data_IF_379506546932
#
_entry.id   IF_379506546932
#
_cell.length_a   1.000
_cell.length_b   1.000
_cell.length_c   1.000
_cell.angle_alpha   90.00
_cell.angle_beta   90.00
_cell.angle_gamma   90.00
#
_symmetry.space_group_name_H-M   'P 1'
#
loop_
_entity.id
_entity.type
_entity.pdbx_description
1 polymer ?
#
# COMPACT_ATOMS: atom_id res chain seq x y z
N UNK A 1 3.13 52.34 -2.92
CA UNK A 1 4.20 52.13 -3.94
C UNK A 1 4.85 50.62 -3.67
N UNK A 2 3.94 49.60 -4.08
CA UNK A 2 4.54 48.41 -3.49
C UNK A 2 4.75 47.45 -4.44
N UNK A 3 5.75 47.32 -4.83
CA UNK A 3 5.68 46.16 -6.20
C UNK A 3 6.03 45.10 -6.08
N UNK A 4 5.07 44.77 -5.87
CA UNK A 4 5.11 43.00 -5.84
C UNK A 4 5.92 42.40 -7.17
N UNK A 5 6.94 41.42 -6.77
CA UNK A 5 7.87 41.16 -7.93
C UNK A 5 6.88 39.95 -8.69
N UNK A 6 6.44 40.27 -9.83
CA UNK A 6 6.20 38.87 -10.88
C UNK A 6 7.16 37.68 -10.68
N UNK A 7 7.33 36.44 -9.84
CA UNK A 7 8.11 35.35 -9.94
C UNK A 7 7.18 34.43 -11.37
N UNK A 8 8.33 34.35 -12.24
CA UNK A 8 7.74 33.50 -13.58
C UNK A 8 7.24 32.16 -13.15
N UNK A 9 6.61 31.67 -13.51
CA UNK A 9 6.04 29.83 -13.34
C UNK A 9 6.81 29.06 -13.63
N UNK A 10 8.02 29.59 -14.81
CA UNK A 10 9.00 28.28 -14.83
C UNK A 10 9.87 28.37 -13.48
N UNK A 11 9.95 29.18 -12.56
CA UNK A 11 11.23 28.28 -11.62
C UNK A 11 10.64 27.69 -10.80
N UNK A 12 9.32 27.17 -10.77
CA UNK A 12 8.53 26.22 -9.81
C UNK A 12 8.63 24.31 -10.80
N UNK A 13 9.18 24.26 -11.66
CA UNK A 13 9.17 22.63 -12.27
C UNK A 13 10.68 21.78 -11.26
N UNK A 14 9.85 20.88 -11.01
CA UNK A 14 10.47 19.93 -10.31
C UNK A 14 11.19 19.28 -11.51
N UNK A 15 13.00 19.03 -10.49
CA UNK A 15 14.09 18.57 -11.83
C UNK A 15 13.77 17.23 -11.98
N UNK A 16 12.63 16.79 -12.74
CA UNK A 16 12.52 15.34 -13.20
C UNK A 16 13.11 14.87 -14.17
N UNK A 17 14.53 15.74 -14.61
CA UNK A 17 15.41 14.62 -15.74
C UNK A 17 16.92 14.86 -14.77
N UNK A 18 17.35 12.96 -15.06
CA UNK A 18 18.18 12.53 -14.75
C UNK A 18 18.85 12.01 -13.14
N UNK A 19 17.30 10.91 -13.18
CA UNK A 19 18.29 9.72 -12.60
C UNK A 19 18.16 9.01 -13.15
N UNK A 20 19.53 8.21 -13.80
CA UNK A 20 19.44 6.86 -14.29
C UNK A 20 18.57 6.22 -14.04
N UNK A 21 18.13 5.31 -15.06
CA UNK A 21 16.81 4.33 -15.20
C UNK A 21 17.52 3.13 -14.52
N UNK A 22 17.85 2.86 -13.07
CA UNK A 22 18.25 1.79 -12.67
C UNK A 22 16.90 0.91 -12.89
N UNK A 23 17.18 -0.29 -13.76
CA UNK A 23 16.16 -1.40 -13.62
C UNK A 23 16.05 -1.98 -12.73
N UNK A 24 15.02 -2.42 -11.77
CA UNK A 24 14.42 -2.93 -10.87
C UNK A 24 14.94 -4.62 -10.88
N UNK A 25 15.97 -4.82 -10.44
CA UNK A 25 16.99 -5.50 -10.18
C UNK A 25 15.56 -6.81 -10.07
N UNK A 26 15.18 -7.53 -10.86
CA UNK A 26 14.13 -8.82 -10.76
C UNK A 26 14.84 -9.87 -9.69
N UNK A 27 13.50 -9.95 -8.48
CA UNK A 27 14.30 -11.08 -7.75
C UNK A 27 14.48 -12.09 -8.23
N UNK A 28 15.28 -12.87 -8.53
CA UNK A 28 15.85 -14.04 -9.58
C UNK A 28 14.86 -15.42 -8.76
N UNK A 29 13.86 -15.69 -9.71
CA UNK A 29 12.77 -16.64 -9.43
C UNK A 29 13.93 -17.37 -9.22
N UNK A 30 13.85 -18.61 -7.83
CA UNK A 30 14.26 -20.16 -8.51
C UNK A 30 13.71 -20.71 -9.52
N UNK A 31 15.12 -21.00 -10.52
CA UNK A 31 13.90 -22.04 -11.76
C UNK A 31 13.87 -23.72 -11.60
N UNK A 32 12.44 -23.97 -11.22
CA UNK A 32 11.97 -25.14 -10.87
C UNK A 32 12.96 -26.05 -11.92
N UNK A 33 13.85 -26.66 -11.01
CA UNK A 33 14.49 -27.79 -11.63
C UNK A 33 13.49 -29.23 -11.40
N UNK A 34 13.31 -29.46 -12.24
CA UNK A 34 12.20 -30.80 -12.90
C UNK A 34 13.38 -31.77 -12.11
N UNK A 35 13.20 -32.69 -11.76
CA UNK A 35 13.21 -33.87 -10.62
C UNK A 35 12.64 -34.65 -9.61
N UNK A 36 12.24 -35.61 -9.54
CA UNK A 36 11.51 -36.33 -8.62
C UNK A 36 12.14 -36.73 -7.42
N UNK A 37 11.04 -37.25 -6.55
CA UNK A 37 10.56 -38.40 -5.27
C UNK A 37 11.63 -37.58 -3.83
N UNK A 38 9.96 -37.79 -3.59
CA UNK A 38 9.70 -37.86 -1.99
C UNK A 38 11.02 -37.40 -1.24
N UNK A 39 10.10 -36.87 0.77
CA UNK A 39 10.70 -36.63 1.69
C UNK A 39 9.55 -35.35 2.33
N UNK A 40 8.43 -35.54 2.68
CA UNK A 40 8.34 -34.51 3.48
C UNK A 40 9.24 -33.99 4.55
N UNK A 41 9.37 -33.05 4.15
CA UNK A 41 10.25 -31.74 5.10
C UNK A 41 9.07 -30.56 5.34
N UNK A 42 9.19 -30.25 5.87
CA UNK A 42 7.70 -28.79 6.15
C UNK A 42 9.15 -27.57 5.78
N UNK A 43 8.15 -27.32 4.64
CA UNK A 43 8.39 -26.27 4.12
C UNK A 43 9.13 -25.17 5.10
N UNK A 44 10.37 -25.00 4.90
CA UNK A 44 10.54 -23.74 5.67
C UNK A 44 11.12 -22.48 5.22
N UNK A 45 9.86 -21.67 5.29
CA UNK A 45 9.48 -20.57 4.68
C UNK A 45 10.64 -19.61 5.50
N UNK A 46 11.50 -18.84 4.72
CA UNK A 46 12.06 -17.82 5.30
C UNK A 46 10.91 -16.68 5.91
N UNK A 47 11.49 -16.25 7.38
CA UNK A 47 10.74 -15.20 7.68
C UNK A 47 11.12 -13.64 7.31
N UNK A 48 11.99 -13.74 6.39
CA UNK A 48 12.62 -12.54 6.11
C UNK A 48 11.39 -11.73 5.04
N UNK A 49 10.33 -12.57 4.66
CA UNK A 49 9.48 -11.75 3.74
C UNK A 49 7.85 -12.03 4.28
N UNK A 50 7.68 -11.38 5.50
CA UNK A 50 6.54 -11.71 6.54
C UNK A 50 6.41 -9.75 6.73
N UNK A 51 4.95 -9.96 6.76
CA UNK A 51 4.53 -8.38 7.15
C UNK A 51 4.62 -8.53 8.48
N UNK A 52 5.91 -7.36 9.19
CA UNK A 52 5.73 -6.95 10.67
C UNK A 52 4.73 -6.06 10.51
N UNK A 53 4.01 -6.26 11.05
CA UNK A 53 2.97 -5.10 11.37
C UNK A 53 3.49 -4.70 13.07
N UNK A 54 2.82 -3.41 12.76
CA UNK A 54 3.14 -2.90 14.28
C UNK A 54 1.93 -3.47 15.32
N UNK A 55 2.44 -3.62 16.70
CA UNK A 55 1.73 -4.23 17.57
C UNK A 55 0.48 -3.55 17.65
N UNK A 56 0.17 -2.05 17.27
CA UNK A 56 -1.44 -1.31 17.04
C UNK A 56 -2.29 -1.62 15.95
N UNK A 57 -1.55 -2.20 15.11
CA UNK A 57 -2.62 -2.35 13.91
C UNK A 57 -2.29 -4.05 13.76
N UNK A 58 -1.65 -4.75 14.40
CA UNK A 58 -1.95 -6.75 14.74
C UNK A 58 -3.04 -6.73 15.42
N UNK A 59 -3.07 -6.02 16.76
CA UNK A 59 -4.01 -5.68 17.56
C UNK A 59 -5.32 -5.69 17.32
N UNK A 60 -5.85 -4.88 15.96
CA UNK A 60 -7.09 -4.70 15.53
C UNK A 60 -7.34 -5.59 14.71
N UNK A 61 -6.72 -6.36 14.09
CA UNK A 61 -6.82 -7.45 13.25
C UNK A 61 -7.56 -8.51 13.94
N UNK A 62 -8.54 -9.34 13.24
CA UNK A 62 -8.45 -10.62 13.28
C UNK A 62 -7.92 -11.86 12.71
N UNK A 63 -7.94 -12.77 13.15
CA UNK A 63 -6.65 -14.12 13.09
C UNK A 63 -6.75 -14.00 11.22
N UNK A 64 -8.00 -14.18 10.29
CA UNK A 64 -8.12 -14.25 8.39
C UNK A 64 -7.39 -12.80 7.92
N UNK A 65 -7.84 -11.86 8.82
CA UNK A 65 -7.40 -10.44 8.39
C UNK A 65 -5.53 -10.72 7.99
N UNK A 66 -5.39 -11.12 9.63
CA UNK A 66 -3.61 -11.12 9.38
C UNK A 66 -2.80 -11.55 8.50
N UNK A 67 -3.50 -13.18 8.48
CA UNK A 67 -3.06 -13.59 7.03
C UNK A 67 -3.66 -13.09 5.98
N UNK A 68 -4.28 -12.29 5.59
CA UNK A 68 -4.77 -11.41 4.56
C UNK A 68 -4.01 -10.91 4.48
N UNK A 69 -3.52 -9.70 5.08
CA UNK A 69 -2.27 -8.74 4.97
C UNK A 69 -1.02 -9.58 4.62
N UNK A 70 -0.17 -10.61 5.85
CA UNK A 70 0.76 -11.21 5.38
C UNK A 70 0.39 -12.00 3.57
N UNK A 71 -0.33 -12.23 3.39
CA UNK A 71 -0.61 -12.72 1.71
C UNK A 71 -0.30 -11.54 0.99
N UNK A 72 -0.94 -10.57 1.29
CA UNK A 72 -0.63 -9.55 0.00
C UNK A 72 0.96 -8.86 0.06
N UNK A 73 1.21 -8.94 1.67
CA UNK A 73 2.63 -8.25 1.54
C UNK A 73 3.52 -9.02 0.71
N UNK A 74 3.35 -10.64 0.80
CA UNK A 74 4.31 -11.51 0.04
C UNK A 74 3.65 -11.21 -1.72
N UNK A 75 2.49 -11.03 -1.73
CA UNK A 75 2.24 -11.16 -3.26
C UNK A 75 2.55 -9.59 -4.07
N UNK A 76 2.94 -8.57 -2.97
CA UNK A 76 3.71 -7.48 -3.59
C UNK A 76 4.68 -7.96 -4.43
N UNK A 77 5.47 -9.05 -3.64
CA UNK A 77 7.06 -9.35 -4.84
C UNK A 77 6.85 -9.99 -5.68
N UNK A 78 5.78 -10.38 -5.93
CA UNK A 78 4.72 -11.48 -7.02
C UNK A 78 4.17 -10.78 -8.11
N UNK A 79 4.28 -9.11 -7.92
CA UNK A 79 3.66 -8.15 -9.06
C UNK A 79 2.20 -7.91 -8.75
N UNK A 80 1.74 -7.90 -6.94
CA UNK A 80 0.72 -8.12 -6.93
C UNK A 80 -0.59 -9.38 -6.64
N UNK A 81 -1.58 -8.78 -6.21
CA UNK A 81 -2.71 -10.32 -5.52
C UNK A 81 -3.97 -9.25 -5.51
N UNK A 82 -4.91 -10.50 -5.27
CA UNK A 82 -6.86 -10.38 -5.36
C UNK A 82 -7.20 -10.64 -4.17
N UNK A 83 -7.61 -10.16 -3.81
CA UNK A 83 -8.23 -10.15 -2.31
C UNK A 83 -9.81 -10.44 -2.14
N UNK A 84 -9.93 -11.85 -2.69
CA UNK A 84 -11.37 -12.18 -3.13
C UNK A 84 -12.58 -12.40 -1.95
N UNK A 85 -12.03 -12.11 -0.56
CA UNK A 85 -12.72 -12.83 0.45
C UNK A 85 -14.32 -11.94 0.44
N UNK A 86 -15.21 -12.92 0.75
CA UNK A 86 -16.53 -12.65 1.03
C UNK A 86 -16.85 -10.66 1.58
N UNK A 87 -17.98 -10.51 1.14
CA UNK A 87 -17.97 -8.74 1.73
C UNK A 87 -18.92 -8.95 3.23
N UNK A 88 -18.02 -7.74 3.58
CA UNK A 88 -17.46 -7.86 5.47
C UNK A 88 -17.12 -8.45 5.78
N UNK A 89 -15.85 -9.01 5.22
CA UNK A 89 -15.18 -9.66 6.18
C UNK A 89 -14.12 -8.55 6.36
N UNK A 90 -14.19 -7.54 6.37
CA UNK A 90 -13.01 -6.55 6.65
C UNK A 90 -12.04 -6.03 5.40
N UNK A 91 -12.12 -6.51 4.16
CA UNK A 91 -11.26 -6.05 3.21
C UNK A 91 -10.69 -5.03 3.18
N UNK A 92 -11.41 -3.85 3.42
CA UNK A 92 -11.07 -2.75 3.56
C UNK A 92 -9.64 -2.56 4.50
N UNK A 93 -10.19 -2.81 5.91
CA UNK A 93 -8.89 -2.89 7.03
C UNK A 93 -7.59 -3.53 6.78
N UNK A 94 -7.70 -5.15 5.93
CA UNK A 94 -6.79 -5.68 5.39
C UNK A 94 -5.99 -4.48 4.34
N UNK A 95 -6.64 -3.93 3.39
CA UNK A 95 -5.95 -3.53 2.55
C UNK A 95 -4.94 -2.28 3.19
N UNK A 96 -5.52 -1.43 4.12
CA UNK A 96 -5.35 -0.36 5.02
C UNK A 96 -3.81 -0.55 5.71
N UNK A 97 -3.91 -1.97 6.22
CA UNK A 97 -2.56 -2.36 7.16
C UNK A 97 -1.92 -3.03 6.10
N UNK A 98 -1.99 -3.33 4.86
CA UNK A 98 -0.86 -4.01 3.89
C UNK A 98 -0.43 -2.60 3.67
N UNK A 99 -0.98 -1.57 3.42
CA UNK A 99 -0.59 -0.77 3.03
C UNK A 99 0.56 0.36 4.65
N UNK A 100 0.13 0.26 5.12
CA UNK A 100 1.45 0.83 6.41
C UNK A 100 2.37 -0.78 6.25
N UNK A 101 2.16 -1.93 6.49
CA UNK A 101 3.26 -2.58 6.11
C UNK A 101 4.17 -2.75 5.54
N UNK A 102 3.71 -2.20 3.94
CA UNK A 102 4.63 -1.84 3.01
C UNK A 102 5.17 -0.78 3.31
N UNK A 103 4.78 0.30 3.83
CA UNK A 103 4.97 1.66 4.00
C UNK A 103 6.20 1.61 5.22
N UNK A 104 5.95 0.77 6.17
CA UNK A 104 7.14 0.63 7.37
C UNK A 104 8.06 -0.07 6.76
N UNK A 105 8.18 -0.93 6.22
CA UNK A 105 9.29 -1.87 5.56
C UNK A 105 9.83 -0.74 4.86
N UNK A 106 9.33 -0.06 4.17
CA UNK A 106 10.09 1.13 3.40
C UNK A 106 10.33 0.77 1.96
N UNK A 107 9.47 -0.17 1.58
CA UNK A 107 8.93 -0.93 0.02
C UNK A 107 8.13 0.35 -0.97
N UNK A 108 7.29 1.01 -0.44
CA UNK A 108 6.41 1.57 -1.04
C UNK A 108 6.64 3.24 -0.56
N UNK A 109 6.64 4.02 -1.53
CA UNK A 109 6.68 5.30 -0.54
C UNK A 109 5.28 6.30 -0.90
N UNK A 110 4.76 5.86 -1.93
CA UNK A 110 3.82 6.33 -2.48
C UNK A 110 2.08 5.52 -2.72
N UNK A 111 1.11 5.89 -2.54
CA UNK A 111 0.24 4.80 -2.25
C UNK A 111 -1.05 5.35 -3.05
N UNK A 112 -1.60 4.79 -4.43
CA UNK A 112 -3.06 5.06 -4.91
C UNK A 112 -3.90 4.14 -4.66
N UNK A 113 -5.00 4.77 -4.33
CA UNK A 113 -6.00 4.09 -3.83
C UNK A 113 -7.44 4.45 -4.29
N UNK A 114 -8.12 3.64 -5.85
CA UNK A 114 -9.23 3.83 -6.48
C UNK A 114 -10.37 3.43 -5.79
N UNK A 115 -11.48 4.12 -5.74
CA UNK A 115 -12.87 3.84 -4.92
C UNK A 115 -13.89 4.98 -5.54
N UNK A 116 -15.06 4.56 -5.26
CA UNK A 116 -16.21 5.12 -5.64
C UNK A 116 -16.21 6.22 -4.84
N UNK A 117 -16.92 7.51 -5.57
CA UNK A 117 -16.34 8.51 -4.95
C UNK A 117 -17.09 8.91 -3.42
N UNK A 118 -18.37 7.76 -2.90
CA UNK A 118 -18.59 7.69 -1.78
C UNK A 118 -18.08 6.85 -0.63
N UNK A 119 -16.87 6.38 -0.95
CA UNK A 119 -16.11 5.70 -0.08
C UNK A 119 -14.96 6.35 0.10
N UNK A 120 -14.45 7.38 -0.48
CA UNK A 120 -13.72 8.17 0.19
C UNK A 120 -13.55 8.44 1.44
N UNK A 121 -14.85 9.34 2.12
CA UNK A 121 -15.00 9.09 3.38
C UNK A 121 -14.55 8.51 4.71
N UNK A 122 -15.08 7.19 3.69
CA UNK A 122 -14.83 5.88 4.53
C UNK A 122 -13.60 5.34 4.52
N UNK A 123 -12.65 5.27 3.50
CA UNK A 123 -10.98 5.20 3.90
C UNK A 123 -10.74 5.95 4.58
N UNK A 124 -10.96 7.67 4.59
CA UNK A 124 -10.17 8.34 5.47
C UNK A 124 -10.32 8.00 6.94
N UNK A 125 -11.29 7.82 6.74
CA UNK A 125 -11.72 7.38 8.55
C UNK A 125 -10.91 6.32 8.65
N UNK A 126 -11.24 5.06 7.85
CA UNK A 126 -10.57 3.64 7.80
C UNK A 126 -8.50 4.38 8.48
N UNK A 127 -8.02 4.94 7.49
CA UNK A 127 -6.90 5.43 7.65
C UNK A 127 -5.95 5.88 9.18
N UNK A 128 -7.17 6.89 9.00
CA UNK A 128 -6.68 7.49 10.39
C UNK A 128 -7.25 6.32 11.44
N UNK A 129 -7.79 5.17 11.93
CA UNK A 129 -7.97 4.98 12.73
C UNK A 129 -7.15 3.68 12.87
N UNK A 130 -6.41 2.77 11.67
CA UNK A 130 -5.84 1.66 11.49
C UNK A 130 -4.22 2.18 11.35
N UNK A 131 -3.86 3.53 10.67
CA UNK A 131 -2.49 3.37 10.30
C UNK A 131 -1.75 3.77 11.97
N UNK A 132 -0.54 4.10 11.69
CA UNK A 132 0.26 5.10 12.93
C UNK A 132 0.45 6.04 12.99
N UNK A 133 0.08 7.31 13.88
CA UNK A 133 0.64 8.67 13.99
C UNK A 133 1.80 8.72 13.09
N UNK A 134 1.42 9.67 11.77
CA UNK A 134 2.67 9.99 11.01
C UNK A 134 3.70 9.03 10.11
N UNK A 135 2.88 7.56 10.05
CA UNK A 135 3.10 6.95 9.07
C UNK A 135 2.70 7.21 7.32
N UNK A 136 1.55 7.72 7.54
CA UNK A 136 0.69 7.90 6.64
C UNK A 136 0.36 9.39 6.23
N UNK A 137 0.95 9.90 5.34
CA UNK A 137 0.41 11.49 4.59
C UNK A 137 -1.27 11.40 4.12
N UNK A 138 -2.31 11.40 3.97
CA UNK A 138 -3.29 11.30 3.26
C UNK A 138 -3.95 12.39 2.82
N UNK A 139 -4.07 12.23 1.26
CA UNK A 139 -4.64 13.08 0.47
C UNK A 139 -5.70 12.69 -0.56
N UNK A 140 -7.29 13.22 0.11
CA UNK A 140 -8.20 12.61 -0.47
C UNK A 140 -9.01 13.67 -1.70
N UNK A 141 -9.08 13.27 -2.95
CA UNK A 141 -9.37 14.25 -4.10
C UNK A 141 -10.70 13.33 -4.72
N UNK A 142 -11.55 13.64 -4.75
CA UNK A 142 -13.05 14.30 -4.79
C UNK A 142 -13.70 15.02 -5.40
N UNK A 143 -14.51 14.92 -6.94
CA UNK A 143 -14.77 15.53 -7.45
C UNK A 143 -16.19 16.36 -6.67
N UNK A 144 -16.48 17.42 -6.26
CA UNK A 144 -17.18 18.67 -5.62
C UNK A 144 -18.55 17.99 -5.94
N UNK A 145 -19.61 17.39 -5.55
CA UNK A 145 -21.03 17.47 -5.47
C UNK A 145 -21.84 18.73 -5.14
N UNK A 146 -21.68 19.60 -6.56
CA UNK A 146 -22.60 20.77 -6.42
C UNK A 146 -23.51 20.11 -6.30
N UNK A 147 -24.76 20.41 -5.36
CA UNK A 147 -25.88 20.73 -4.95
C UNK A 147 -26.46 21.78 -4.42
N UNK A 148 -26.99 22.72 -5.87
CA UNK A 148 -27.77 23.77 -5.95
C UNK A 148 -28.51 23.63 -4.96
N UNK A 149 -28.64 24.32 -3.36
CA UNK A 149 -29.76 24.24 -2.81
C UNK A 149 -30.62 25.82 -3.55
N UNK A 150 -31.73 25.53 -3.98
CA UNK A 150 -32.90 26.62 -4.39
C UNK A 150 -33.36 27.10 -3.08
#
# INVERSE_FOLDING_TARGET
MSQASHRSLEELRPRLSQTPLESPHRPRVPSRASGGTEGTQGSHWSTRSDAELTPKVSALLQPHQRAGVRWLFRAHYRGGGILGDEPGLGKTLQAVASVEALVTAQLVSHVLIVVTAEMVANWAVEFKKFSVEGSVDLICIQRERRHRVL
#
